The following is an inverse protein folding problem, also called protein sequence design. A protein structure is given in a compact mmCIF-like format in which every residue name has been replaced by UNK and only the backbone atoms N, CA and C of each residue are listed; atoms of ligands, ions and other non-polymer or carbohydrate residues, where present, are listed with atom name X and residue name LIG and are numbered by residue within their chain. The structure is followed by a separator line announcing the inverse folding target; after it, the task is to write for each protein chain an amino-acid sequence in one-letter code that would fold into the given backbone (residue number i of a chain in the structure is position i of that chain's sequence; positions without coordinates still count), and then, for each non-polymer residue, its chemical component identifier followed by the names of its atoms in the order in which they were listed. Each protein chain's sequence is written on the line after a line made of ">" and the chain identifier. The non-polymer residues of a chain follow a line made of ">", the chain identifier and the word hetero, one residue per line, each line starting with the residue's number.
data_IF_966146292693
#
_entry.id   IF_966146292693
#
_cell.length_a   1.000
_cell.length_b   1.000
_cell.length_c   1.000
_cell.angle_alpha   90.00
_cell.angle_beta   90.00
_cell.angle_gamma   90.00
#
_symmetry.space_group_name_H-M   'P 1'
#
loop_
_entity.id
_entity.type
_entity.pdbx_description
1 polymer ?
#
# COMPACT_ATOMS: atom_id res chain seq x y z
N UNK A 1 15.77 -18.87 4.68
CA UNK A 1 15.57 -17.89 5.78
C UNK A 1 15.62 -16.42 4.91
N UNK A 2 14.52 -15.33 5.38
CA UNK A 2 14.25 -14.61 4.41
C UNK A 2 14.10 -13.15 5.88
N UNK A 3 14.25 -12.27 5.24
CA UNK A 3 14.61 -10.69 5.39
C UNK A 3 12.71 -10.33 5.76
N UNK A 4 12.11 -10.55 5.18
CA UNK A 4 10.58 -10.05 4.43
C UNK A 4 10.06 -11.28 4.12
N UNK A 5 8.52 -11.41 5.03
CA UNK A 5 7.40 -12.20 4.32
C UNK A 5 6.40 -11.44 3.30
N UNK A 6 5.70 -11.20 2.48
CA UNK A 6 5.02 -10.34 2.18
C UNK A 6 3.43 -11.29 1.83
N UNK A 7 2.36 -11.18 2.59
CA UNK A 7 1.02 -11.71 2.00
C UNK A 7 -0.09 -11.18 1.65
N UNK A 8 0.23 -11.44 0.58
CA UNK A 8 -1.09 -11.10 -0.63
C UNK A 8 -2.00 -10.85 -0.22
N UNK A 9 -3.52 -10.14 0.02
CA UNK A 9 -4.73 -10.16 0.46
C UNK A 9 -5.60 -10.11 -0.50
N UNK A 10 -6.39 -10.61 -0.89
CA UNK A 10 -7.78 -10.06 -1.71
C UNK A 10 -8.51 -8.73 -1.10
N UNK A 11 -9.22 -7.91 -2.22
CA UNK A 11 -9.61 -6.58 -1.54
C UNK A 11 -11.22 -6.53 0.05
N UNK A 12 -11.25 -8.24 0.14
CA UNK A 12 -12.57 -8.52 0.72
C UNK A 12 -11.96 -8.35 2.27
N UNK A 13 -12.64 -7.90 2.80
CA UNK A 13 -12.23 -8.28 5.11
C UNK A 13 -12.90 -9.72 5.08
N UNK A 14 -12.51 -10.80 4.74
CA UNK A 14 -13.55 -12.33 4.72
C UNK A 14 -12.22 -12.53 6.01
N UNK A 15 -12.32 -14.10 5.99
CA UNK A 15 -11.64 -14.71 7.28
C UNK A 15 -10.08 -14.85 6.71
N UNK A 16 -10.02 -15.00 5.28
CA UNK A 16 -8.15 -15.10 4.75
C UNK A 16 -7.74 -13.86 4.84
N UNK A 17 -8.43 -12.65 5.07
CA UNK A 17 -7.76 -11.32 5.14
C UNK A 17 -7.51 -11.32 6.82
N UNK A 18 -8.12 -11.64 7.35
CA UNK A 18 -8.24 -11.71 9.05
C UNK A 18 -7.09 -12.34 9.64
N UNK A 19 -6.73 -13.66 9.28
CA UNK A 19 -5.85 -14.70 9.30
C UNK A 19 -4.47 -13.97 8.86
N UNK A 20 -4.71 -13.31 7.87
CA UNK A 20 -2.88 -12.45 7.66
C UNK A 20 -2.74 -11.61 8.44
N UNK A 21 -4.19 -10.25 9.00
CA UNK A 21 -3.47 -9.89 10.00
C UNK A 21 -3.06 -10.23 11.45
N UNK A 22 -3.85 -11.29 11.41
CA UNK A 22 -3.42 -11.98 12.86
C UNK A 22 -2.07 -12.48 12.97
N UNK A 23 -1.54 -12.88 11.78
CA UNK A 23 0.04 -13.73 11.30
C UNK A 23 1.01 -12.25 11.25
N UNK A 24 0.42 -11.34 10.66
CA UNK A 24 1.36 -10.27 10.16
C UNK A 24 2.07 -9.26 11.84
N UNK A 25 3.57 -8.90 11.79
CA UNK A 25 3.81 -7.82 12.25
C UNK A 25 3.45 -6.13 12.03
N UNK A 26 3.29 -6.18 10.60
CA UNK A 26 2.47 -4.74 9.74
C UNK A 26 1.70 -5.12 8.82
N UNK A 27 0.88 -4.22 8.53
CA UNK A 27 0.31 -4.07 6.94
C UNK A 27 0.94 -2.83 6.53
N UNK A 28 0.83 -2.94 5.10
CA UNK A 28 0.96 -1.93 4.15
C UNK A 28 -0.52 -1.55 3.66
N UNK A 29 -1.05 -0.63 3.67
CA UNK A 29 -2.04 -0.74 2.48
C UNK A 29 -1.85 -0.02 1.35
N UNK A 30 -2.26 -0.55 0.38
CA UNK A 30 -2.32 0.40 -1.27
C UNK A 30 -3.19 0.77 -0.99
N UNK A 31 -3.72 2.06 -1.85
CA UNK A 31 -5.06 2.77 -1.95
C UNK A 31 -5.02 3.56 -3.29
N UNK A 32 -6.29 2.86 -3.85
CA UNK A 32 -6.02 3.58 -5.43
C UNK A 32 -7.27 4.94 -5.27
N UNK A 33 -6.41 6.15 -6.04
CA UNK A 33 -6.68 7.22 -6.03
C UNK A 33 -8.30 7.38 -6.21
N UNK A 34 -9.19 6.89 -5.95
CA UNK A 34 -10.84 6.69 -6.78
C UNK A 34 -11.68 7.50 -5.90
N UNK A 35 -12.65 7.34 -6.39
CA UNK A 35 -13.97 8.22 -5.44
C UNK A 35 -14.21 7.59 -3.73
N UNK A 36 -14.03 6.52 -4.14
CA UNK A 36 -14.66 5.68 -2.66
C UNK A 36 -13.23 5.42 -1.60
N UNK A 37 -12.08 6.12 -2.31
CA UNK A 37 -11.15 5.80 -1.14
C UNK A 37 -10.91 5.78 -0.14
N UNK A 38 -11.59 6.77 0.16
CA UNK A 38 -11.74 7.13 1.67
C UNK A 38 -12.50 6.33 2.63
N UNK A 39 -13.84 5.78 1.79
CA UNK A 39 -14.39 5.13 2.55
C UNK A 39 -14.28 3.43 2.96
N UNK A 40 -13.46 3.40 1.66
CA UNK A 40 -12.68 1.25 1.89
C UNK A 40 -11.85 1.78 2.80
N UNK A 41 -11.29 2.96 3.32
CA UNK A 41 -9.91 2.50 3.60
C UNK A 41 -10.70 2.99 5.08
N UNK A 42 -11.28 3.72 5.26
CA UNK A 42 -11.75 3.74 6.94
C UNK A 42 -12.43 2.53 7.32
N UNK A 43 -13.27 1.73 6.60
CA UNK A 43 -13.45 0.59 6.93
C UNK A 43 -12.41 -0.36 6.98
N UNK A 44 -11.54 -0.60 6.14
CA UNK A 44 -10.28 -1.66 6.68
C UNK A 44 -9.41 -0.76 7.99
N UNK A 45 -9.24 0.06 8.18
CA UNK A 45 -8.99 1.22 9.56
C UNK A 45 -9.34 0.40 10.46
N UNK A 46 -10.90 0.70 10.77
CA UNK A 46 -12.21 -0.02 11.76
C UNK A 46 -11.54 -1.88 12.00
N UNK A 47 -11.72 -2.42 10.61
CA UNK A 47 -10.98 -3.85 10.35
C UNK A 47 -9.73 -4.11 11.39
N UNK A 48 -8.60 -3.20 10.54
CA UNK A 48 -7.76 -3.33 11.65
C UNK A 48 -7.50 -3.17 13.03
N UNK A 49 -7.97 -2.23 13.85
CA UNK A 49 -8.15 -1.46 14.96
C UNK A 49 -8.71 -2.78 15.32
N UNK A 50 -9.94 -3.47 15.06
CA UNK A 50 -10.63 -5.01 15.92
C UNK A 50 -9.77 -5.61 15.75
N UNK A 51 -8.56 -6.25 14.76
CA UNK A 51 -7.53 -6.99 15.02
C UNK A 51 -6.69 -7.14 16.10
N UNK A 52 -6.37 -5.78 15.80
CA UNK A 52 -5.16 -5.20 17.11
C UNK A 52 -6.20 -5.17 18.66
N UNK A 53 -7.07 -5.14 18.82
CA UNK A 53 -7.67 -5.31 20.64
C UNK A 53 -8.35 -6.83 20.53
N UNK A 54 -8.53 -7.60 19.57
CA UNK A 54 -8.69 -9.06 20.05
C UNK A 54 -7.89 -10.19 19.59
N UNK A 55 -7.09 -9.93 18.37
CA UNK A 55 -6.75 -11.08 18.02
C UNK A 55 -4.84 -10.82 17.81
N UNK A 56 -4.58 -9.30 17.70
CA UNK A 56 -3.47 -9.13 17.45
C UNK A 56 -2.79 -7.55 17.73
N UNK A 57 -2.20 -7.78 18.87
CA UNK A 57 -1.94 -6.08 19.76
C UNK A 57 -0.88 -5.63 19.50
N UNK A 58 0.23 -6.78 18.77
CA UNK A 58 1.43 -5.79 17.69
C UNK A 58 0.98 -6.08 16.29
N UNK A 59 0.24 -5.91 15.92
CA UNK A 59 -0.11 -5.22 14.72
C UNK A 59 -0.20 -3.85 14.22
N UNK A 60 1.10 -3.44 13.75
CA UNK A 60 1.06 -1.78 13.10
C UNK A 60 0.50 -2.18 11.49
N UNK A 61 0.12 -0.42 11.62
CA UNK A 61 0.15 0.14 10.46
C UNK A 61 1.39 0.71 9.74
N UNK A 62 1.99 -0.29 8.88
CA UNK A 62 3.25 0.57 8.49
C UNK A 62 3.07 1.91 7.43
N UNK A 63 2.36 1.59 6.51
CA UNK A 63 1.64 3.47 6.28
C UNK A 63 0.65 2.61 4.70
N UNK A 64 0.51 3.65 4.43
CA UNK A 64 -0.64 4.23 3.35
C UNK A 64 -0.04 4.30 2.12
N UNK A 65 -0.10 3.61 1.05
CA UNK A 65 0.77 3.33 -0.20
C UNK A 65 -0.42 4.42 -1.80
N UNK A 66 -0.51 5.19 -2.19
CA UNK A 66 -1.11 6.15 -3.08
C UNK A 66 -0.93 5.27 -4.57
N UNK A 67 -1.76 4.79 -4.86
CA UNK A 67 -1.42 4.04 -6.35
C UNK A 67 -2.07 3.97 -7.33
N UNK A 68 -2.03 3.92 -8.41
CA UNK A 68 -3.04 4.32 -9.79
C UNK A 68 -3.28 6.02 -9.91
N UNK A 69 -2.25 6.69 -9.32
CA UNK A 69 -2.05 8.14 -9.71
C UNK A 69 -1.55 8.53 -10.82
N UNK A 70 -2.87 9.55 -11.19
CA UNK A 70 -3.24 10.26 -12.53
C UNK A 70 -2.78 11.58 -12.23
N UNK A 71 -1.82 12.34 -12.41
CA UNK A 71 -1.61 13.62 -12.54
C UNK A 71 -2.52 14.76 -13.24
N UNK A 72 -2.63 14.17 -14.40
CA UNK A 72 -4.14 14.70 -15.21
C UNK A 72 -5.26 14.56 -14.34
N UNK A 73 -5.53 14.05 -13.51
CA UNK A 73 -7.04 13.31 -13.12
C UNK A 73 -7.12 14.55 -11.54
N UNK A 74 -7.77 15.46 -11.35
CA UNK A 74 -8.14 16.01 -10.75
C UNK A 74 -8.52 15.44 -9.39
N UNK A 75 -9.38 14.73 -9.48
CA UNK A 75 -10.09 13.50 -8.77
C UNK A 75 -8.94 12.67 -8.03
N UNK A 76 -7.58 12.35 -8.71
CA UNK A 76 -6.56 11.54 -8.11
C UNK A 76 -5.53 12.64 -7.25
N UNK A 77 -5.83 13.86 -7.55
CA UNK A 77 -5.10 14.66 -7.18
C UNK A 77 -5.88 15.11 -5.67
N UNK A 78 -6.84 15.32 -5.68
CA UNK A 78 -8.34 15.66 -4.15
C UNK A 78 -8.15 14.14 -3.19
N UNK A 79 -8.02 13.56 -4.01
CA UNK A 79 -7.84 11.67 -3.35
C UNK A 79 -6.86 11.98 -2.11
N UNK A 80 -6.18 12.06 -2.93
CA UNK A 80 -4.40 11.86 -2.24
C UNK A 80 -4.20 13.25 -1.43
N UNK A 81 -4.88 14.42 -1.48
CA UNK A 81 -4.96 15.46 -0.58
C UNK A 81 -5.70 15.24 0.52
N UNK A 82 -6.82 14.70 0.32
CA UNK A 82 -7.84 13.98 1.30
C UNK A 82 -7.11 13.02 2.32
N UNK A 83 -6.81 11.93 1.49
CA UNK A 83 -6.11 10.76 2.38
C UNK A 83 -4.80 11.77 3.38
N UNK A 84 -3.72 12.39 2.49
CA UNK A 84 -2.56 12.77 3.56
C UNK A 84 -3.30 13.73 4.27
N UNK A 85 -4.53 14.60 4.35
CA UNK A 85 -4.98 15.61 5.61
C UNK A 85 -5.63 14.48 7.04
N UNK A 86 -6.18 13.41 6.37
CA UNK A 86 -6.75 12.73 7.63
C UNK A 86 -5.42 11.67 8.11
N UNK A 87 -4.71 10.88 7.09
CA UNK A 87 -3.90 10.03 7.79
C UNK A 87 -2.22 10.50 8.10
N UNK A 88 -2.01 11.90 7.70
CA UNK A 88 -0.65 12.33 7.77
C UNK A 88 0.47 11.43 7.85
N UNK A 89 0.94 11.24 8.76
CA UNK A 89 2.35 10.82 8.48
C UNK A 89 2.24 9.26 8.31
N UNK A 90 1.28 8.52 8.20
CA UNK A 90 0.96 7.15 7.79
C UNK A 90 0.95 7.28 6.38
N UNK A 91 0.90 8.11 5.73
CA UNK A 91 0.99 8.05 4.11
C UNK A 91 2.54 8.29 3.45
N UNK A 92 2.52 7.44 2.95
CA UNK A 92 3.82 7.51 2.09
C UNK A 92 3.92 8.39 1.35
N UNK A 93 5.61 9.41 1.12
CA UNK A 93 5.66 10.47 0.32
C UNK A 93 5.36 9.93 -1.28
N UNK A 94 6.20 8.59 -1.96
CA UNK A 94 6.42 7.89 -2.90
C UNK A 94 4.57 7.50 -3.46
N UNK A 95 4.10 8.10 -4.39
CA UNK A 95 3.22 7.83 -5.16
C UNK A 95 3.15 6.51 -6.21
N UNK A 96 2.71 5.69 -6.40
CA UNK A 96 3.05 4.54 -7.93
C UNK A 96 1.69 5.33 -8.67
N UNK A 97 2.44 6.00 -9.94
CA UNK A 97 1.26 6.33 -10.75
C UNK A 97 0.60 4.94 -11.53
N UNK A 98 -0.51 5.26 -12.45
CA UNK A 98 -1.04 4.86 -13.42
C UNK A 98 0.11 4.15 -14.35
N UNK A 99 0.32 3.32 -14.64
CA UNK A 99 1.54 3.16 -15.67
C UNK A 99 1.23 1.46 -16.32
N UNK A 100 1.05 1.77 -17.83
CA UNK A 100 0.88 0.26 -18.51
C UNK A 100 2.02 -0.35 -18.37
N UNK A 101 2.94 -0.58 -17.94
CA UNK A 101 4.62 -1.46 -17.98
C UNK A 101 4.08 -2.32 -16.27
N UNK A 102 3.36 -1.59 -15.78
CA UNK A 102 2.65 -2.25 -14.74
C UNK A 102 1.46 -3.45 -14.56
N UNK A 103 1.16 -3.17 -15.64
CA UNK A 103 -0.51 -3.50 -15.81
C UNK A 103 -0.07 -4.61 -17.00
N UNK A 104 1.13 -4.70 -17.76
CA UNK A 104 1.64 -5.93 -18.64
C UNK A 104 2.25 -6.80 -18.54
N UNK A 105 3.43 -6.53 -17.54
CA UNK A 105 4.14 -7.25 -16.85
C UNK A 105 4.01 -8.56 -16.02
N UNK A 106 2.66 -8.71 -15.97
CA UNK A 106 2.04 -10.35 -15.00
C UNK A 106 1.63 -10.83 -16.57
N UNK A 107 1.24 -10.14 -17.55
CA UNK A 107 1.23 -10.95 -18.71
C UNK A 107 2.44 -11.82 -19.60
N UNK A 108 3.56 -11.17 -18.86
CA UNK A 108 4.81 -11.98 -19.66
C UNK A 108 5.32 -12.92 -18.02
N UNK A 109 4.99 -12.96 -17.48
CA UNK A 109 5.09 -13.56 -15.59
C UNK A 109 6.55 -13.32 -15.18
N UNK A 110 6.36 -11.92 -15.38
CA UNK A 110 7.76 -10.82 -14.98
C UNK A 110 7.17 -10.13 -14.25
N UNK A 111 7.50 -9.30 -12.89
CA UNK A 111 7.51 -8.34 -12.12
C UNK A 111 8.23 -6.94 -12.99
N UNK A 112 7.36 -5.85 -12.90
CA UNK A 112 7.48 -4.69 -13.62
C UNK A 112 9.38 -4.39 -13.74
N UNK A 113 10.12 -4.63 -12.25
CA UNK A 113 11.33 -4.32 -12.32
C UNK A 113 11.98 -5.00 -13.18
N UNK A 114 11.47 -5.70 -13.71
CA UNK A 114 12.49 -6.96 -14.49
C UNK A 114 12.02 -6.74 -16.30
N UNK A 115 10.55 -6.42 -15.86
CA UNK A 115 10.17 -6.40 -17.69
C UNK A 115 10.40 -4.80 -17.81
N UNK A 116 10.45 -3.53 -17.23
CA UNK A 116 11.15 -2.98 -17.69
C UNK A 116 11.49 -1.28 -16.43
N UNK A 117 12.66 -1.67 -16.04
CA UNK A 117 13.18 -0.73 -15.06
C UNK A 117 12.78 0.65 -15.20
N UNK A 118 13.19 1.23 -16.16
CA UNK A 118 12.98 2.56 -16.65
C UNK A 118 11.59 2.78 -16.62
N UNK A 119 10.59 2.19 -16.27
CA UNK A 119 9.58 2.91 -16.49
C UNK A 119 9.13 3.68 -15.37
N UNK A 120 8.55 4.29 -15.12
CA UNK A 120 7.71 5.51 -14.24
C UNK A 120 7.48 4.86 -13.19
N UNK A 121 6.64 3.83 -13.37
CA UNK A 121 6.07 2.45 -12.37
C UNK A 121 7.35 2.08 -11.31
N UNK A 122 8.08 1.52 -12.21
CA UNK A 122 9.78 0.53 -11.47
C UNK A 122 10.37 1.61 -10.56
N UNK A 123 10.23 3.02 -11.04
CA UNK A 123 11.18 3.84 -10.41
C UNK A 123 10.38 4.75 -8.92
N UNK A 124 9.33 4.38 -9.40
CA UNK A 124 8.30 4.44 -7.69
C UNK A 124 8.33 3.21 -6.91
N UNK A 125 8.36 2.07 -7.41
CA UNK A 125 8.30 1.28 -6.33
C UNK A 125 9.85 0.91 -5.97
N UNK A 126 10.75 1.34 -6.37
CA UNK A 126 12.16 1.44 -6.08
C UNK A 126 12.03 2.67 -4.76
N UNK A 127 11.95 3.43 -5.42
CA UNK A 127 11.42 4.71 -4.50
C UNK A 127 10.77 4.51 -3.03
N UNK A 128 9.74 3.72 -2.89
CA UNK A 128 8.58 3.25 -2.13
C UNK A 128 9.70 2.35 -1.14
N UNK A 129 10.36 1.66 -1.61
CA UNK A 129 10.86 0.17 -0.76
C UNK A 129 12.25 1.10 -0.39
N UNK A 130 13.00 1.81 -0.89
CA UNK A 130 13.85 2.78 -0.11
C UNK A 130 13.31 3.82 0.74
N UNK A 131 12.12 4.31 1.23
CA UNK A 131 11.37 5.07 1.87
C UNK A 131 11.16 4.25 2.95
N UNK A 132 10.77 3.19 2.86
CA UNK A 132 10.03 2.03 4.12
C UNK A 132 11.52 1.48 4.59
N UNK A 133 12.50 1.17 3.92
CA UNK A 133 13.43 0.77 4.77
C UNK A 133 14.15 2.14 5.50
N UNK A 134 13.93 3.19 5.29
CA UNK A 134 14.70 4.48 5.86
C UNK A 134 13.59 4.71 6.96
N UNK A 135 12.24 4.35 7.19
CA UNK A 135 11.66 4.23 8.10
C UNK A 135 11.48 3.27 9.39
N UNK A 136 12.00 2.23 8.85
CA UNK A 136 12.34 0.94 9.49
C UNK A 136 13.68 1.25 10.56
N UNK A 137 14.67 2.02 9.60
CA UNK A 137 15.64 2.38 10.45
C UNK A 137 16.03 3.71 11.26
N UNK A 138 14.90 4.09 11.28
CA UNK A 138 14.53 5.37 12.33
C UNK A 138 13.74 4.65 13.25
N UNK A 139 12.83 3.75 13.40
CA UNK A 139 12.06 3.06 14.42
C UNK A 139 12.91 2.31 15.18
N UNK A 140 14.13 1.50 14.78
CA UNK A 140 14.98 0.60 15.62
C UNK A 140 15.97 0.97 16.17
#
# INVERSE_FOLDING_TARGET
>A
IYDYIFIDCPPSLGLLTINALCAADCVIVPLQCEFYALEGLSQLMRTIEMVQQGLNRNLIVQGIVLTMFDSRNKLSEMVANDVRAHFGNLVYHTVIPRNVRISEAPSFGQPVLIYDLKCSGSQAYVALAAELLSQEKEAA
#
